data_IF_253469311465
#
_entry.id   IF_253469311465
#
_cell.length_a   1.000
_cell.length_b   1.000
_cell.length_c   1.000
_cell.angle_alpha   90.00
_cell.angle_beta   90.00
_cell.angle_gamma   90.00
#
_symmetry.space_group_name_H-M   'P 1'
#
loop_
_entity.id
_entity.type
_entity.pdbx_description
1 polymer ?
#
# COMPACT_ATOMS: atom_id res chain seq x y z
N UNK A 1 -8.74 -10.24 17.18
CA UNK A 1 -8.44 -9.17 16.12
C UNK A 1 -7.56 -8.72 15.52
N UNK A 2 -7.47 -8.65 13.97
CA UNK A 2 -6.05 -8.45 13.72
C UNK A 2 -6.66 -7.32 12.28
N UNK A 3 -6.49 -6.22 12.55
CA UNK A 3 -6.91 -5.06 11.70
C UNK A 3 -5.58 -3.89 11.60
N UNK A 4 -5.56 -3.47 10.72
CA UNK A 4 -4.90 -1.92 10.23
C UNK A 4 -4.99 -1.09 9.82
N UNK A 5 -5.00 -0.06 9.84
CA UNK A 5 -5.46 1.07 8.86
C UNK A 5 -4.28 1.95 8.83
N UNK A 6 -3.93 2.39 7.68
CA UNK A 6 -2.69 3.40 7.46
C UNK A 6 -2.92 4.43 6.04
N UNK A 7 -2.78 5.50 6.08
CA UNK A 7 -2.60 6.69 5.57
C UNK A 7 -1.49 7.16 5.13
N UNK A 8 -0.95 7.24 4.02
CA UNK A 8 0.70 7.31 3.83
C UNK A 8 0.38 7.22 1.99
N UNK A 9 1.97 7.69 1.36
CA UNK A 9 2.16 7.87 0.32
C UNK A 9 3.31 6.89 -0.48
N UNK A 10 2.79 5.95 -1.69
CA UNK A 10 3.63 4.86 -1.95
C UNK A 10 5.30 5.63 -2.17
N UNK A 11 5.93 4.58 -1.93
CA UNK A 11 7.28 5.21 -1.50
C UNK A 11 8.59 4.53 -3.00
N UNK A 12 6.96 3.34 -3.36
CA UNK A 12 8.00 2.44 -4.84
C UNK A 12 6.51 2.30 -6.03
N UNK A 13 6.91 2.17 -6.91
CA UNK A 13 5.96 1.94 -8.27
C UNK A 13 5.03 0.80 -7.82
N UNK A 14 3.99 0.32 -8.24
CA UNK A 14 3.09 -0.78 -8.00
C UNK A 14 4.13 -2.14 -8.72
N UNK A 15 4.37 -3.02 -8.01
CA UNK A 15 4.90 -4.02 -9.11
C UNK A 15 3.69 -5.14 -8.52
N UNK A 16 3.46 -5.85 -10.17
CA UNK A 16 2.16 -7.10 -10.21
C UNK A 16 2.94 -8.28 -10.35
N UNK A 17 2.51 -9.14 -10.22
CA UNK A 17 2.45 -10.64 -10.06
C UNK A 17 1.85 -10.98 -10.13
N UNK A 18 1.42 -11.92 -11.27
CA UNK A 18 0.40 -12.94 -11.94
C UNK A 18 1.31 -14.30 -11.45
N UNK A 19 0.19 -14.87 -10.47
CA UNK A 19 0.42 -16.57 -10.56
C UNK A 19 -0.64 -17.65 -10.84
N UNK A 20 -1.57 -17.14 -12.30
CA UNK A 20 -2.24 -18.17 -13.05
C UNK A 20 -3.40 -16.83 -13.36
N UNK A 21 -4.37 -17.15 -14.04
CA UNK A 21 -5.64 -16.47 -14.49
C UNK A 21 -6.06 -15.51 -13.84
N UNK A 22 -6.00 -16.28 -12.32
CA UNK A 22 -7.49 -15.39 -11.51
C UNK A 22 -6.26 -15.18 -10.22
N UNK A 23 -4.74 -14.98 -10.29
CA UNK A 23 -4.28 -14.71 -8.99
C UNK A 23 -3.22 -13.50 -9.29
N UNK A 24 -3.89 -12.65 -8.47
CA UNK A 24 -2.69 -11.96 -8.68
C UNK A 24 -1.69 -11.13 -7.35
N UNK A 25 -1.01 -10.32 -7.11
CA UNK A 25 -0.53 -9.94 -5.97
C UNK A 25 0.46 -8.77 -6.59
N UNK A 26 0.00 -7.30 -5.88
CA UNK A 26 0.48 -6.23 -6.08
C UNK A 26 1.68 -5.94 -5.13
N UNK A 27 2.78 -5.80 -5.06
CA UNK A 27 3.50 -5.38 -4.06
C UNK A 27 4.03 -3.82 -4.03
N UNK A 28 4.02 -2.78 -2.98
CA UNK A 28 4.63 -1.46 -3.05
C UNK A 28 4.99 -1.11 -1.44
N UNK A 29 5.78 -0.41 -1.26
CA UNK A 29 6.57 0.47 -0.07
C UNK A 29 5.32 1.76 0.22
N UNK A 30 4.64 1.50 1.31
CA UNK A 30 4.27 3.01 2.00
C UNK A 30 4.50 3.24 2.66
N UNK A 31 4.83 5.30 2.91
CA UNK A 31 5.21 5.80 3.87
C UNK A 31 4.43 6.67 4.53
N UNK A 32 4.20 6.85 5.98
CA UNK A 32 3.42 7.06 7.34
C UNK A 32 4.16 7.84 7.71
N UNK A 33 3.47 9.21 7.68
CA UNK A 33 4.16 10.23 8.38
C UNK A 33 3.31 10.29 9.52
N UNK A 34 4.16 10.06 10.51
CA UNK A 34 3.85 10.09 12.53
C UNK A 34 3.11 11.06 12.43
N UNK A 35 3.30 12.47 11.84
CA UNK A 35 3.04 13.74 12.55
C UNK A 35 3.76 14.23 13.89
N UNK A 36 3.86 15.18 13.70
CA UNK A 36 4.28 16.17 15.20
C UNK A 36 5.61 16.93 14.73
N UNK A 37 6.04 17.69 15.40
CA UNK A 37 7.16 18.60 15.19
C UNK A 37 8.37 17.92 14.59
N UNK A 38 9.18 16.74 15.06
CA UNK A 38 9.84 16.26 14.77
C UNK A 38 9.43 15.01 14.26
N UNK A 39 8.37 15.17 13.01
CA UNK A 39 7.78 14.14 12.19
C UNK A 39 9.20 12.95 11.15
N UNK A 40 8.99 11.82 12.34
CA UNK A 40 9.34 10.57 11.57
C UNK A 40 8.19 9.88 10.69
N UNK A 41 9.20 9.38 9.83
CA UNK A 41 8.05 8.56 8.95
C UNK A 41 8.39 7.14 8.88
N UNK A 42 7.13 6.24 9.36
CA UNK A 42 7.67 4.69 9.15
C UNK A 42 6.84 4.27 7.84
N UNK A 43 7.80 3.34 7.55
CA UNK A 43 7.59 2.49 6.29
C UNK A 43 7.53 1.21 6.20
N UNK A 44 6.03 0.72 5.82
CA UNK A 44 5.67 -0.12 5.29
C UNK A 44 5.39 -1.08 3.77
N UNK A 45 6.01 -2.43 4.04
CA UNK A 45 5.59 -3.20 3.13
C UNK A 45 3.88 -3.32 2.71
N UNK A 46 3.57 -3.45 1.89
CA UNK A 46 2.24 -3.46 1.19
C UNK A 46 1.91 -4.78 0.33
N UNK A 47 0.76 -5.04 0.59
CA UNK A 47 0.37 -6.42 -0.29
C UNK A 47 -1.36 -6.76 -0.80
N UNK A 48 -1.57 -6.49 -1.85
CA UNK A 48 -2.51 -6.58 -2.22
C UNK A 48 -3.22 -7.47 -3.49
N UNK A 49 -4.15 -8.48 -2.81
CA UNK A 49 -4.05 -9.53 -3.71
C UNK A 49 -5.65 -9.58 -4.71
N UNK A 50 -5.89 -10.39 -6.29
CA UNK A 50 -6.73 -10.44 -6.90
C UNK A 50 -7.00 -8.78 -7.69
N UNK A 51 -8.37 -8.67 -7.58
CA UNK A 51 -8.76 -7.62 -8.60
C UNK A 51 -8.47 -6.22 -7.99
N UNK A 52 -7.82 -6.00 -6.61
CA UNK A 52 -7.51 -4.48 -5.57
C UNK A 52 -6.17 -4.41 -6.30
N UNK A 53 -4.94 -5.70 -6.76
CA UNK A 53 -3.97 -5.66 -7.23
C UNK A 53 -3.76 -5.18 -8.07
N UNK A 54 -5.00 -5.70 -9.43
CA UNK A 54 -5.11 -4.87 -11.07
C UNK A 54 -5.14 -3.14 -10.72
N UNK A 55 -5.86 -2.95 -9.70
CA UNK A 55 -6.48 -1.58 -9.76
C UNK A 55 -5.16 -0.74 -9.17
N UNK A 56 -4.57 -1.69 -8.52
CA UNK A 56 -3.17 -0.58 -7.52
C UNK A 56 -2.26 -0.41 -8.90
N UNK A 57 -2.41 -1.77 -9.94
CA UNK A 57 -0.84 -1.66 -10.99
C UNK A 57 -1.39 -0.37 -11.67
N UNK A 58 -2.82 -0.36 -12.56
CA UNK A 58 -3.33 0.71 -13.38
C UNK A 58 -3.10 1.73 -12.79
N UNK A 59 -3.70 2.44 -11.57
CA UNK A 59 -4.26 3.49 -11.33
C UNK A 59 -2.52 4.11 -9.76
N UNK A 60 -2.03 3.37 -9.51
CA UNK A 60 -1.13 3.62 -8.43
C UNK A 60 0.45 4.05 -9.27
N UNK A 61 1.08 5.00 -8.74
CA UNK A 61 2.51 5.28 -8.61
C UNK A 61 2.92 5.52 -7.76
N UNK A 62 4.19 5.94 -7.17
CA UNK A 62 5.51 6.29 -6.18
C UNK A 62 4.85 7.64 -6.26
N UNK A 63 4.79 8.25 -4.93
CA UNK A 63 3.91 9.18 -4.61
C UNK A 63 2.83 9.42 -4.35
N UNK A 64 1.81 8.96 -5.20
CA UNK A 64 0.55 8.95 -4.52
C UNK A 64 0.20 8.40 -3.48
N UNK A 65 -0.93 8.77 -2.59
CA UNK A 65 -1.36 9.37 -1.75
C UNK A 65 -3.12 7.94 -1.52
N UNK A 66 -2.72 7.51 -0.32
CA UNK A 66 -3.74 6.32 -0.45
C UNK A 66 -4.03 6.07 1.20
N UNK A 67 -5.16 5.55 1.08
CA UNK A 67 -5.92 4.78 2.17
C UNK A 67 -6.18 3.78 2.57
N UNK A 68 -5.53 2.71 3.32
CA UNK A 68 -5.97 1.28 2.83
C UNK A 68 -6.45 0.38 4.86
N UNK A 69 -6.72 -0.11 4.41
CA UNK A 69 -7.71 -1.35 5.59
C UNK A 69 -7.13 -2.42 5.06
N UNK A 70 -6.64 -3.08 6.43
CA UNK A 70 -5.68 -5.06 6.15
C UNK A 70 -5.90 -5.16 7.34
N UNK A 71 -4.51 -6.53 7.31
CA UNK A 71 -4.21 -6.94 8.66
C UNK A 71 -2.73 -7.21 8.52
N UNK A 72 -2.20 -7.27 9.83
CA UNK A 72 -0.72 -7.62 9.99
C UNK A 72 -0.47 -9.03 9.52
N UNK A 73 0.60 -9.22 8.84
CA UNK A 73 0.77 -10.95 8.67
C UNK A 73 2.50 -10.75 8.85
N UNK A 74 2.54 -11.70 10.10
CA UNK A 74 4.11 -11.77 10.28
C UNK A 74 4.91 -13.13 9.70
N UNK A 75 5.74 -13.12 9.21
CA UNK A 75 6.53 -13.76 8.32
C UNK A 75 8.13 -13.92 8.68
N UNK A 76 8.25 -15.49 9.25
CA UNK A 76 9.40 -15.61 9.29
C UNK A 76 9.92 -16.60 8.27
N UNK A 77 11.57 -16.55 8.09
CA UNK A 77 12.34 -17.21 7.08
C UNK A 77 13.82 -17.84 7.51
N UNK A 78 14.58 -18.77 7.34
CA UNK A 78 16.04 -18.87 7.17
C UNK A 78 16.96 -18.12 6.32
N UNK A 79 17.69 -17.78 6.36
CA UNK A 79 18.84 -16.31 5.62
C UNK A 79 20.13 -16.59 6.33
N UNK A 80 20.83 -17.90 5.16
CA UNK A 80 22.26 -18.34 5.91
C UNK A 80 22.60 -18.48 7.13
N UNK A 81 21.27 -19.55 7.35
CA UNK A 81 21.52 -20.09 8.73
C UNK A 81 21.05 -19.42 10.37
N UNK A 82 20.73 -18.19 9.56
CA UNK A 82 19.90 -17.21 10.31
C UNK A 82 18.48 -17.14 10.19
N UNK A 83 18.05 -17.09 11.45
CA UNK A 83 16.19 -16.85 11.18
C UNK A 83 16.07 -15.70 11.16
N UNK A 84 15.53 -15.02 10.38
CA UNK A 84 14.59 -13.65 10.40
C UNK A 84 13.03 -13.33 9.98
N UNK A 85 13.00 -12.29 10.38
CA UNK A 85 11.03 -11.97 10.53
C UNK A 85 11.10 -11.13 9.95
N UNK A 86 9.94 -10.60 9.51
CA UNK A 86 8.96 -9.40 8.86
C UNK A 86 7.72 -9.37 9.40
N UNK A 87 6.85 -8.11 9.37
CA UNK A 87 5.81 -8.08 9.62
C UNK A 87 4.99 -7.42 8.26
N UNK A 88 4.42 -7.75 7.42
CA UNK A 88 3.74 -7.42 6.28
C UNK A 88 2.80 -6.68 6.18
N UNK A 89 2.00 -5.94 5.58
CA UNK A 89 0.62 -5.45 5.78
C UNK A 89 -0.33 -6.01 4.81
N UNK A 90 -1.19 -7.01 4.93
CA UNK A 90 -1.94 -7.23 3.61
C UNK A 90 -3.38 -6.63 3.50
N UNK A 91 -3.46 -5.54 2.51
CA UNK A 91 -4.43 -4.79 2.43
C UNK A 91 -5.78 -5.45 1.52
N UNK A 92 -6.82 -5.54 2.24
CA UNK A 92 -7.68 -6.24 1.51
C UNK A 92 -9.04 -4.95 1.07
N UNK A 93 -8.43 -3.65 1.60
CA UNK A 93 -9.34 -2.45 1.29
C UNK A 93 -8.37 -1.45 0.42
N UNK A 94 -8.15 -0.51 -0.47
CA UNK A 94 -7.49 0.63 -0.88
C UNK A 94 -8.34 1.36 -1.74
N UNK A 95 -7.92 2.93 -1.00
CA UNK A 95 -8.67 4.61 -1.48
C UNK A 95 -7.82 5.00 -1.73
N UNK A 96 -7.85 5.44 -3.07
CA UNK A 96 -7.15 6.36 -3.31
C UNK A 96 -7.20 7.69 -3.51
N UNK A 97 -6.41 8.27 -2.46
CA UNK A 97 -6.27 9.73 -2.37
C UNK A 97 -6.28 11.13 -2.71
N UNK A 98 -5.36 10.83 -3.75
CA UNK A 98 -4.89 12.08 -4.28
C UNK A 98 -5.41 11.79 -5.95
N UNK A 99 -5.71 12.71 -6.45
CA UNK A 99 -5.67 12.66 -7.91
C UNK A 99 -4.66 12.64 -8.81
N UNK A 100 -4.64 11.52 -10.33
CA UNK A 100 -3.17 11.58 -10.95
C UNK A 100 -2.63 13.36 -10.97
N UNK A 101 -1.08 13.28 -10.89
CA UNK A 101 -0.48 14.14 -11.26
C UNK A 101 -0.55 15.24 -12.12
N UNK A 102 -1.10 14.44 -13.48
CA UNK A 102 -1.84 14.96 -15.15
C UNK A 102 -3.07 15.53 -14.72
N UNK A 103 -3.90 15.37 -13.62
CA UNK A 103 -4.85 16.64 -13.39
C UNK A 103 -4.55 17.80 -12.49
N UNK A 104 -3.33 18.32 -12.80
CA UNK A 104 -2.84 20.04 -12.67
C UNK A 104 -3.29 20.36 -11.55
N UNK A 105 -3.41 19.53 -10.36
CA UNK A 105 -3.33 19.83 -8.72
C UNK A 105 -5.06 20.14 -8.74
N UNK A 106 -5.91 19.55 -9.24
CA UNK A 106 -7.43 19.57 -8.83
C UNK A 106 -7.47 18.22 -7.92
N UNK A 107 -8.52 18.94 -6.16
CA UNK A 107 -8.30 18.33 -5.31
C UNK A 107 -9.42 17.91 -5.16
N UNK A 108 -9.36 16.51 -4.94
CA UNK A 108 -10.77 15.79 -5.19
C UNK A 108 -11.07 15.38 -3.81
N UNK A 109 -12.45 15.56 -3.70
CA UNK A 109 -12.80 16.00 -2.64
C UNK A 109 -13.28 14.29 -1.76
N UNK A 110 -12.74 14.60 -0.44
CA UNK A 110 -12.52 12.89 0.13
C UNK A 110 -13.46 12.28 -0.26
N UNK A 111 -15.00 12.89 -0.01
CA UNK A 111 -16.40 11.89 -0.48
C UNK A 111 -16.10 11.44 -2.04
N UNK A 112 -15.53 12.44 -2.94
CA UNK A 112 -15.21 11.35 -4.42
C UNK A 112 -14.53 10.78 -4.14
N UNK A 113 -13.39 10.77 -3.69
CA UNK A 113 -12.40 9.31 -3.61
C UNK A 113 -12.69 8.48 -2.68
N UNK A 114 -13.27 8.60 -2.33
CA UNK A 114 -13.68 7.06 -1.07
C UNK A 114 -15.28 6.62 -1.69
N UNK A 115 -16.10 7.30 -3.00
CA UNK A 115 -17.02 6.64 -3.24
C UNK A 115 -16.72 5.79 -5.08
#
# INVERSE_FOLDING_TARGET
MNSVILIGNLTTDVELREFGPEKQLATFGLAVDRGGKDSETDFFRISVWDRQAQLCADYLAKGRKIALEGRLKYRTWEDEGKKRSAIEVVAYRVEFLSAPAASGGEVVPFEAAVA
#
